data_IF_940916739086
#
_entry.id   IF_940916739086
#
_cell.length_a   1.000
_cell.length_b   1.000
_cell.length_c   1.000
_cell.angle_alpha   90.00
_cell.angle_beta   90.00
_cell.angle_gamma   90.00
#
_symmetry.space_group_name_H-M   'P 1'
#
loop_
_entity.id
_entity.type
_entity.pdbx_description
1 polymer ?
#
# COMPACT_ATOMS: atom_id res chain seq x y z
N UNK A 1 15.06 9.82 7.46
CA UNK A 1 14.20 8.85 7.59
C UNK A 1 13.10 9.01 7.47
N UNK A 2 11.94 8.20 7.02
CA UNK A 2 10.64 8.72 6.73
C UNK A 2 10.15 7.89 8.03
N UNK A 3 9.14 8.81 8.14
CA UNK A 3 7.93 8.42 9.21
C UNK A 3 7.30 7.05 9.41
N UNK A 4 7.40 6.71 8.31
CA UNK A 4 7.19 4.68 8.28
C UNK A 4 8.44 3.88 8.53
N UNK A 5 9.65 4.19 8.57
CA UNK A 5 10.59 3.28 9.03
C UNK A 5 10.43 3.52 10.24
N UNK A 6 10.48 4.49 11.12
CA UNK A 6 10.16 4.61 12.24
C UNK A 6 9.33 4.33 12.75
N UNK A 7 8.19 4.03 12.62
CA UNK A 7 7.26 3.50 12.92
C UNK A 7 7.31 1.95 12.78
N UNK A 8 8.16 1.59 11.85
CA UNK A 8 8.02 -0.11 11.53
C UNK A 8 9.34 -1.03 12.69
N UNK A 9 10.22 0.14 13.00
CA UNK A 9 11.08 -0.03 14.15
C UNK A 9 10.47 -0.05 15.20
N UNK A 10 9.57 0.55 15.85
CA UNK A 10 9.45 0.73 16.89
C UNK A 10 7.89 -0.13 17.33
N UNK A 11 7.15 -0.67 16.19
CA UNK A 11 6.53 -1.71 15.61
C UNK A 11 7.59 -3.20 16.77
N UNK A 12 8.40 -3.08 15.48
CA UNK A 12 9.46 -4.46 15.18
C UNK A 12 10.04 -4.36 17.64
N UNK A 13 10.34 -3.20 17.79
CA UNK A 13 10.58 -3.62 18.91
C UNK A 13 9.81 -3.92 20.45
N UNK A 14 8.46 -3.45 20.30
CA UNK A 14 7.34 -3.44 21.10
C UNK A 14 7.04 -5.01 20.97
N UNK A 15 6.96 -5.44 19.82
CA UNK A 15 7.05 -7.30 19.80
C UNK A 15 7.80 -8.00 20.27
N UNK A 16 9.11 -7.39 20.11
CA UNK A 16 10.68 -8.40 20.78
C UNK A 16 10.34 -8.05 21.65
N UNK A 17 10.02 -7.42 22.52
CA UNK A 17 10.14 -6.80 24.12
C UNK A 17 9.02 -7.65 24.61
N UNK A 18 7.61 -7.77 23.78
CA UNK A 18 6.73 -8.09 24.20
C UNK A 18 6.99 -9.79 24.75
N UNK A 19 7.66 -10.02 22.96
CA UNK A 19 7.57 -12.33 23.74
C UNK A 19 9.43 -12.29 23.95
N UNK A 20 10.08 -11.64 24.63
CA UNK A 20 11.09 -11.92 25.16
C UNK A 20 11.79 -11.45 26.35
N UNK A 21 10.33 -10.71 27.22
CA UNK A 21 10.28 -10.12 28.17
C UNK A 21 11.67 -8.72 28.22
N UNK A 22 11.95 -8.52 27.40
CA UNK A 22 12.94 -7.46 27.50
C UNK A 22 12.04 -5.81 27.46
N UNK A 23 13.14 -5.14 27.60
CA UNK A 23 13.05 -3.76 27.64
C UNK A 23 13.51 -2.97 26.52
N UNK A 24 13.44 -2.64 25.16
CA UNK A 24 14.07 -2.03 24.16
C UNK A 24 14.04 -0.31 24.16
N UNK A 25 15.07 0.00 24.45
CA UNK A 25 15.38 1.66 24.34
C UNK A 25 16.15 2.34 23.47
N UNK A 26 15.89 3.02 22.47
CA UNK A 26 16.17 3.22 21.41
C UNK A 26 17.64 3.72 21.12
N UNK A 27 18.67 3.53 20.39
CA UNK A 27 20.02 3.95 20.35
C UNK A 27 20.05 5.03 19.37
N UNK A 28 20.40 6.22 20.49
CA UNK A 28 20.29 7.45 19.51
C UNK A 28 21.90 7.45 18.58
N UNK A 29 22.58 6.67 18.13
CA UNK A 29 23.48 6.80 17.12
C UNK A 29 23.47 6.36 16.16
N UNK A 30 23.35 6.73 14.97
CA UNK A 30 22.83 6.34 13.24
C UNK A 30 23.91 5.17 13.37
N UNK A 31 23.82 4.24 12.72
CA UNK A 31 24.67 2.88 11.70
C UNK A 31 25.28 2.15 13.16
N UNK A 32 24.82 1.64 14.54
CA UNK A 32 25.16 0.64 14.98
C UNK A 32 23.93 -0.47 15.26
N UNK A 33 23.08 0.33 15.79
CA UNK A 33 21.68 -0.50 16.10
C UNK A 33 20.62 0.34 16.37
N UNK A 34 19.28 -0.31 15.96
CA UNK A 34 18.46 0.42 16.38
C UNK A 34 17.68 0.52 17.57
N UNK A 35 17.65 -0.36 18.51
CA UNK A 35 17.37 -0.33 20.04
C UNK A 35 18.38 -1.39 21.16
N UNK A 36 18.82 -0.99 22.49
CA UNK A 36 19.46 -1.61 23.10
C UNK A 36 18.27 -2.60 24.14
N UNK A 37 18.38 -3.74 24.46
CA UNK A 37 17.51 -4.62 25.00
C UNK A 37 18.61 -4.90 26.02
N UNK A 38 17.32 -4.84 27.16
CA UNK A 38 17.60 -5.34 28.69
C UNK A 38 16.78 -6.05 29.24
N UNK A 39 17.30 -7.16 29.81
CA UNK A 39 16.02 -8.07 30.11
C UNK A 39 16.26 -7.81 32.16
N UNK A 40 15.36 -8.71 32.48
CA UNK A 40 15.63 -8.02 34.56
C UNK A 40 16.45 -8.57 35.35
N UNK A 41 16.95 -9.91 34.45
CA UNK A 41 18.58 -10.62 35.42
C UNK A 41 19.73 -9.97 34.85
N UNK A 42 19.57 -8.36 33.88
CA UNK A 42 21.05 -7.93 33.98
C UNK A 42 21.31 -8.10 32.37
N UNK A 43 21.02 -9.27 31.67
CA UNK A 43 21.49 -9.57 30.25
C UNK A 43 21.10 -8.29 29.25
N UNK A 44 22.05 -8.62 28.57
CA UNK A 44 21.71 -7.48 27.26
C UNK A 44 22.19 -8.10 25.85
N UNK A 45 21.09 -6.42 25.49
CA UNK A 45 21.17 -7.38 23.80
C UNK A 45 20.93 -6.14 22.75
N UNK A 46 20.71 -6.86 21.46
CA UNK A 46 20.61 -5.21 20.34
C UNK A 46 19.66 -6.23 19.34
N UNK A 47 18.83 -4.73 18.40
CA UNK A 47 17.87 -5.13 17.84
C UNK A 47 18.16 -4.68 17.01
N UNK A 48 17.97 -5.00 15.67
CA UNK A 48 18.26 -4.24 14.31
C UNK A 48 17.43 -4.59 13.54
N UNK A 49 16.68 -3.19 13.06
CA UNK A 49 15.59 -3.72 12.36
C UNK A 49 15.70 -3.37 10.90
N UNK A 50 15.49 -4.48 9.85
CA UNK A 50 15.81 -4.35 8.30
C UNK A 50 14.24 -4.77 7.79
N UNK A 51 13.86 -3.28 7.13
CA UNK A 51 12.93 -3.56 6.78
C UNK A 51 12.91 -3.98 5.14
N UNK A 52 12.49 -5.02 4.79
CA UNK A 52 12.88 -6.05 3.62
C UNK A 52 11.66 -5.34 2.43
N UNK A 53 11.69 -4.81 1.74
CA UNK A 53 10.71 -4.16 0.69
C UNK A 53 10.78 -4.43 -0.74
N UNK A 54 10.10 -4.90 -1.18
CA UNK A 54 10.21 -5.42 -2.77
C UNK A 54 10.52 -4.16 -3.19
N UNK A 55 11.45 -3.66 -4.29
CA UNK A 55 11.69 -2.19 -5.34
C UNK A 55 10.95 -2.08 -5.39
N UNK A 56 9.70 -2.53 -6.44
CA UNK A 56 8.79 -2.72 -7.44
C UNK A 56 7.48 -1.60 -6.09
N UNK A 57 7.28 -2.79 -5.06
CA UNK A 57 6.42 -1.74 -3.81
C UNK A 57 6.74 -0.78 -3.20
N UNK A 58 8.13 -0.38 -2.88
CA UNK A 58 8.65 0.55 -2.22
C UNK A 58 8.55 1.93 -3.59
N UNK A 59 8.76 1.24 -5.20
CA UNK A 59 9.01 2.46 -5.86
C UNK A 59 6.91 3.37 -5.97
N UNK A 60 6.49 1.92 -5.83
CA UNK A 60 5.13 2.33 -5.99
C UNK A 60 4.62 3.17 -4.77
N UNK A 61 4.84 3.13 -3.44
CA UNK A 61 4.61 3.70 -2.36
C UNK A 61 4.85 4.85 -2.46
N UNK A 62 5.87 4.88 -2.90
CA UNK A 62 7.01 6.42 -3.12
C UNK A 62 5.95 7.79 -4.13
N UNK A 63 5.96 6.84 -5.02
CA UNK A 63 5.23 7.64 -6.29
C UNK A 63 3.25 7.71 -5.68
N UNK A 64 2.72 6.54 -5.13
CA UNK A 64 1.22 7.49 -3.87
C UNK A 64 1.87 8.52 -3.16
N UNK A 65 2.90 8.31 -2.69
CA UNK A 65 2.75 9.43 -0.92
C UNK A 65 3.16 10.89 -1.78
N UNK A 66 3.71 10.63 -3.02
CA UNK A 66 4.00 12.06 -3.46
C UNK A 66 2.27 12.63 -4.23
N UNK A 67 1.69 11.76 -4.47
CA UNK A 67 0.26 12.37 -5.31
C UNK A 67 -0.76 12.15 -3.67
N UNK A 68 -0.16 12.01 -2.73
CA UNK A 68 -1.32 12.05 -1.31
C UNK A 68 -1.85 11.19 -1.44
N UNK A 69 -1.70 9.72 -1.65
CA UNK A 69 -2.63 8.70 -1.89
C UNK A 69 -3.90 9.04 -2.67
N UNK A 70 -3.97 9.76 -3.93
CA UNK A 70 -5.24 10.00 -4.02
C UNK A 70 -4.70 10.76 -5.78
N UNK A 71 -5.46 10.19 -6.84
CA UNK A 71 -5.62 10.86 -7.79
C UNK A 71 -6.38 11.57 -8.71
N UNK A 72 -6.63 12.44 -9.45
CA UNK A 72 -7.91 13.64 -9.61
C UNK A 72 -8.89 12.99 -10.71
N UNK A 73 -10.48 12.89 -10.09
CA UNK A 73 -10.90 12.24 -10.67
C UNK A 73 -12.67 13.53 -10.50
N UNK A 74 -13.48 13.37 -11.31
CA UNK A 74 -14.64 14.21 -11.04
C UNK A 74 -15.57 13.28 -10.06
N UNK A 75 -15.74 12.33 -9.72
CA UNK A 75 -16.80 11.65 -9.03
C UNK A 75 -15.62 10.86 -7.47
N UNK A 76 -16.17 10.42 -7.01
CA UNK A 76 -15.18 9.47 -6.01
C UNK A 76 -15.31 8.21 -5.88
N UNK A 77 -14.23 7.72 -6.02
CA UNK A 77 -13.74 6.30 -5.88
C UNK A 77 -12.43 6.16 -5.12
N UNK A 78 -12.87 4.88 -4.38
CA UNK A 78 -11.47 3.78 -3.82
C UNK A 78 -10.91 2.85 -4.86
N UNK A 79 -9.66 2.85 -4.56
CA UNK A 79 -8.95 1.93 -5.70
C UNK A 79 -8.13 0.90 -4.55
N UNK A 80 -8.19 -0.01 -4.68
CA UNK A 80 -7.39 -0.55 -4.00
C UNK A 80 -6.39 -2.27 -4.79
N UNK A 81 -5.12 -1.95 -5.19
CA UNK A 81 -4.46 -2.75 -6.26
C UNK A 81 -4.09 -3.54 -5.88
N UNK A 82 -4.48 -5.25 -6.62
CA UNK A 82 -4.84 -6.70 -5.97
C UNK A 82 -2.96 -6.62 -5.67
N UNK A 83 -1.91 -5.83 -7.16
CA UNK A 83 -0.57 -6.25 -6.63
C UNK A 83 0.17 -5.01 -6.90
N UNK A 84 0.94 -4.87 -6.05
CA UNK A 84 2.28 -3.63 -6.21
C UNK A 84 3.15 -3.57 -7.31
N UNK A 85 3.41 -5.06 -7.84
CA UNK A 85 4.85 -5.29 -8.75
C UNK A 85 4.14 -4.50 -9.91
N UNK A 86 2.91 -4.02 -10.47
CA UNK A 86 2.24 -3.20 -11.81
C UNK A 86 3.06 -1.84 -11.74
N UNK A 87 3.37 -1.60 -13.12
CA UNK A 87 3.61 0.12 -13.07
C UNK A 87 3.09 0.85 -12.68
N UNK A 88 3.00 1.46 -11.04
CA UNK A 88 2.59 2.47 -10.93
C UNK A 88 1.71 3.98 -12.20
N UNK A 89 2.61 4.18 -13.43
CA UNK A 89 2.16 5.15 -14.19
C UNK A 89 1.02 4.59 -15.17
N UNK A 90 1.04 3.23 -15.74
CA UNK A 90 0.03 2.56 -16.41
C UNK A 90 -1.42 2.28 -15.30
N UNK A 91 -1.05 1.80 -13.99
CA UNK A 91 -2.51 1.42 -13.49
C UNK A 91 -2.96 2.47 -12.97
N UNK A 92 -2.27 3.48 -12.70
CA UNK A 92 -2.93 5.36 -12.51
C UNK A 92 -3.75 5.54 -13.89
N UNK A 93 -3.14 5.51 -15.08
CA UNK A 93 -4.34 6.13 -16.24
C UNK A 93 -5.01 5.15 -16.84
N UNK A 94 -4.90 3.55 -16.51
CA UNK A 94 -5.87 2.61 -16.88
C UNK A 94 -7.18 3.10 -16.13
N UNK A 95 -7.04 2.82 -14.27
CA UNK A 95 -7.61 3.10 -13.10
C UNK A 95 -8.47 3.99 -13.63
N UNK A 96 -7.76 5.83 -13.94
CA UNK A 96 -8.77 6.71 -14.50
C UNK A 96 -9.85 6.83 -15.64
N UNK A 97 -9.11 6.01 -16.79
CA UNK A 97 -9.82 5.70 -17.72
C UNK A 97 -11.11 4.34 -17.37
N UNK A 98 -10.65 3.67 -16.19
CA UNK A 98 -12.36 2.77 -16.19
C UNK A 98 -12.91 3.72 -15.26
N UNK A 99 -12.79 4.49 -14.53
CA UNK A 99 -13.20 5.54 -13.92
C UNK A 99 -14.20 6.83 -14.85
N UNK A 100 -13.39 7.15 -15.62
CA UNK A 100 -14.22 8.01 -16.41
C UNK A 100 -15.58 7.32 -17.60
N UNK A 101 -15.30 5.81 -17.40
CA UNK A 101 -15.82 5.35 -18.46
C UNK A 101 -17.32 4.72 -17.67
N UNK A 102 -17.20 4.93 -16.73
CA UNK A 102 -17.94 4.02 -14.88
C UNK A 102 -18.65 5.54 -15.04
N UNK A 103 -18.43 6.50 -15.37
CA UNK A 103 -19.14 8.06 -14.92
C UNK A 103 -19.92 7.99 -16.17
N UNK A 104 -19.19 8.34 -17.22
CA UNK A 104 -20.30 8.41 -18.62
C UNK A 104 -21.23 7.45 -18.65
N UNK A 105 -21.12 6.39 -18.49
CA UNK A 105 -22.06 4.84 -18.29
C UNK A 105 -23.38 4.91 -16.88
N UNK A 106 -22.85 6.15 -16.12
CA UNK A 106 -23.63 6.12 -14.53
C UNK A 106 -23.56 4.94 -14.04
N UNK A 107 -22.47 3.69 -13.70
CA UNK A 107 -22.17 2.43 -13.26
C UNK A 107 -21.19 2.62 -12.46
N UNK A 108 -21.58 1.93 -11.24
CA UNK A 108 -20.68 2.30 -9.93
C UNK A 108 -19.42 0.85 -9.62
N UNK A 109 -19.27 -0.15 -11.13
CA UNK A 109 -18.21 -0.81 -11.27
C UNK A 109 -18.04 -0.93 -12.66
N UNK A 110 -16.72 -0.91 -12.73
CA UNK A 110 -16.05 -1.45 -14.49
C UNK A 110 -17.04 -2.70 -14.69
N UNK A 111 -16.82 -3.72 -14.01
CA UNK A 111 -17.39 -4.76 -14.77
C UNK A 111 -19.27 -4.71 -15.01
N UNK A 112 -19.62 -3.70 -14.50
CA UNK A 112 -20.62 -2.87 -15.21
C UNK A 112 -21.26 -2.28 -16.57
N UNK A 113 -19.80 -1.81 -17.46
CA UNK A 113 -20.37 -1.86 -18.36
C UNK A 113 -20.40 -2.22 -19.16
N UNK A 114 -20.98 -1.95 -20.37
CA UNK A 114 -21.61 -2.28 -21.49
C UNK A 114 -20.68 -3.62 -22.24
N UNK A 115 -20.65 -4.96 -22.54
CA UNK A 115 -19.75 -5.40 -23.19
C UNK A 115 -18.75 -4.81 -24.10
N UNK A 116 -19.77 -4.31 -25.19
CA UNK A 116 -19.07 -3.55 -26.46
C UNK A 116 -17.79 -2.90 -25.95
N UNK A 117 -18.42 -1.46 -25.00
CA UNK A 117 -17.69 -0.91 -24.08
C UNK A 117 -16.27 -1.33 -23.85
N UNK A 118 -16.51 -2.49 -23.09
CA UNK A 118 -14.98 -2.89 -22.57
C UNK A 118 -14.14 -4.01 -23.63
N UNK A 119 -14.92 -4.22 -24.81
CA UNK A 119 -14.31 -4.82 -25.79
C UNK A 119 -13.29 -4.01 -27.18
N UNK A 120 -14.40 -2.82 -27.29
CA UNK A 120 -13.43 -1.67 -27.45
C UNK A 120 -12.44 -1.22 -26.97
N UNK A 121 -12.31 -1.21 -25.24
CA UNK A 121 -10.81 -0.46 -24.83
C UNK A 121 -10.38 -1.86 -24.38
N UNK A 122 -8.88 -2.29 -25.28
CA UNK A 122 -8.31 -2.84 -24.76
C UNK A 122 -7.93 -2.80 -23.45
N UNK A 123 -6.98 -1.52 -22.86
CA UNK A 123 -6.65 -1.55 -21.92
C UNK A 123 -7.61 -1.89 -20.97
N UNK A 124 -9.34 -1.15 -20.87
CA UNK A 124 -10.41 -1.51 -20.07
C UNK A 124 -10.15 -3.22 -19.92
N UNK A 125 -10.64 -4.09 -21.48
CA UNK A 125 -10.42 -5.73 -21.14
C UNK A 125 -9.09 -5.86 -20.03
N UNK A 126 -7.86 -5.29 -20.55
CA UNK A 126 -6.80 -5.76 -19.33
C UNK A 126 -6.64 -5.64 -18.27
N UNK A 127 -7.22 -4.36 -17.68
CA UNK A 127 -7.53 -3.97 -16.39
C UNK A 127 -8.59 -5.48 -15.57
N UNK A 128 -9.52 -5.82 -16.04
CA UNK A 128 -10.15 -6.73 -15.73
C UNK A 128 -9.98 -8.27 -15.88
N UNK A 129 -9.48 -8.44 -16.76
CA UNK A 129 -8.65 -9.91 -16.84
C UNK A 129 -7.63 -9.89 -16.10
N UNK A 130 -6.33 -8.93 -15.66
CA UNK A 130 -5.19 -9.50 -14.82
C UNK A 130 -5.31 -9.05 -13.76
N UNK A 131 -6.86 -8.54 -13.14
CA UNK A 131 -7.47 -8.19 -11.49
C UNK A 131 -5.92 -7.07 -11.19
N UNK A 132 -6.30 -5.79 -11.68
CA UNK A 132 -5.47 -5.14 -11.24
C UNK A 132 -5.46 -4.73 -9.63
N UNK A 133 -6.36 -4.71 -9.24
CA UNK A 133 -6.87 -3.91 -8.10
C UNK A 133 -8.81 -3.71 -8.43
N UNK A 134 -9.18 -3.73 -6.92
CA UNK A 134 -10.60 -3.13 -6.98
C UNK A 134 -10.84 -2.37 -6.74
N UNK A 135 -11.63 -1.45 -7.76
CA UNK A 135 -12.59 -0.05 -7.93
C UNK A 135 -14.08 0.18 -8.01
N UNK A 136 -14.14 0.65 -6.32
CA UNK A 136 -15.33 0.92 -5.86
C UNK A 136 -15.74 2.30 -6.16
N UNK A 137 -16.78 2.87 -6.08
CA UNK A 137 -17.26 3.63 -6.49
C UNK A 137 -17.68 4.24 -4.42
N UNK A 138 -17.81 5.41 -4.16
CA UNK A 138 -17.95 5.93 -2.66
C UNK A 138 -18.29 7.50 -3.07
N UNK A 139 -19.08 7.85 -1.88
CA UNK A 139 -19.72 9.05 -1.45
C UNK A 139 -19.08 10.27 -0.68
N UNK A 140 -17.56 10.10 -1.22
CA UNK A 140 -16.60 11.12 0.33
C UNK A 140 -16.14 12.35 -1.25
N UNK A 141 -15.42 13.12 -0.41
CA UNK A 141 -14.94 13.73 -1.79
C UNK A 141 -14.27 13.65 -3.33
N UNK A 142 -14.56 13.84 -4.45
CA UNK A 142 -13.91 13.94 -5.38
C UNK A 142 -12.32 13.60 -5.57
N UNK A 143 -12.65 12.56 -6.60
CA UNK A 143 -11.07 11.77 -6.89
C UNK A 143 -11.14 10.49 -6.70
N UNK A 144 -10.31 9.56 -6.88
CA UNK A 144 -9.75 8.03 -6.77
C UNK A 144 -8.30 8.13 -5.56
N UNK A 145 -9.49 8.07 -4.59
CA UNK A 145 -8.63 7.63 -2.94
C UNK A 145 -7.84 6.05 -3.51
N UNK A 146 -6.33 5.77 -2.89
CA UNK A 146 -5.79 5.08 -3.29
C UNK A 146 -5.63 3.69 -1.29
N UNK A 147 -5.44 2.73 -1.62
CA UNK A 147 -5.61 1.91 -0.41
C UNK A 147 -4.24 0.86 -0.61
N UNK A 148 -3.56 0.97 0.42
CA UNK A 148 -2.28 0.19 0.30
C UNK A 148 -2.97 -1.34 0.87
N UNK A 149 -3.03 -2.29 -0.14
CA UNK A 149 -2.75 -4.00 0.32
C UNK A 149 -1.77 -3.81 1.67
N UNK A 150 -2.13 -3.87 2.40
CA UNK A 150 -1.71 -4.79 3.76
C UNK A 150 -1.71 -6.17 3.28
N UNK A 151 -0.79 -6.91 2.86
CA UNK A 151 -0.39 -8.22 2.57
C UNK A 151 -0.74 -8.85 4.48
N UNK A 152 -2.03 -9.38 4.70
CA UNK A 152 -2.25 -10.09 6.03
C UNK A 152 -1.28 -11.27 5.66
N UNK A 153 -0.93 -11.65 4.75
CA UNK A 153 -0.64 -13.47 4.40
C UNK A 153 0.70 -13.28 5.22
N UNK A 154 1.57 -12.60 6.30
CA UNK A 154 3.01 -12.91 6.93
C UNK A 154 1.80 -13.54 8.55
N UNK A 155 1.34 -13.96 8.78
CA UNK A 155 0.42 -14.48 9.89
C UNK A 155 -0.17 -15.51 10.26
N UNK A 156 0.13 -16.31 8.93
CA UNK A 156 -0.50 -17.90 9.44
C UNK A 156 0.82 -18.91 8.71
N UNK A 157 1.84 -18.55 9.03
CA UNK A 157 3.19 -19.65 8.50
C UNK A 157 4.05 -20.08 9.75
#
# INVERSE_FOLDING_TARGET
MTHLAERAEQIAAHLVSYETGSTAIPYGRQGVVDFHLTWPEGRQGALEVTLVTEPASAAWQGMAMRERWRWPASSSWEFRPSNVSFHYKKTRRITLRAVQLCDEWQVDHPASLPVHVIADDRELADFLADDIGELTRTSFSPGVVLYQTTTAEFLDA
#
